data_IF_764308040484
#
_entry.id   IF_764308040484
#
_cell.length_a   1.000
_cell.length_b   1.000
_cell.length_c   1.000
_cell.angle_alpha   90.00
_cell.angle_beta   90.00
_cell.angle_gamma   90.00
#
_symmetry.space_group_name_H-M   'P 1'
#
loop_
_entity.id
_entity.type
_entity.pdbx_description
1 polymer ?
#
# COMPACT_ATOMS: atom_id res chain seq x y z
N UNK A 1 -26.62 20.82 -9.32
CA UNK A 1 -25.74 20.29 -9.62
C UNK A 1 -24.75 20.01 -8.27
N UNK A 2 -24.76 18.63 -8.26
CA UNK A 2 -23.61 17.90 -6.94
C UNK A 2 -22.33 18.18 -7.00
N UNK A 3 -21.89 19.33 -6.59
CA UNK A 3 -20.10 18.59 -6.21
C UNK A 3 -19.98 18.26 -5.84
N UNK A 4 -19.05 17.11 -6.59
CA UNK A 4 -18.43 15.83 -6.21
C UNK A 4 -17.39 16.11 -5.47
N UNK A 5 -16.60 17.63 -4.72
CA UNK A 5 -16.07 17.81 -4.12
C UNK A 5 -14.52 17.34 -4.64
N UNK A 6 -14.19 17.17 -5.70
CA UNK A 6 -12.75 16.54 -6.34
C UNK A 6 -13.26 15.09 -6.70
N UNK A 7 -13.89 14.21 -6.57
CA UNK A 7 -14.02 13.24 -6.10
C UNK A 7 -13.51 12.77 -8.11
N UNK A 8 -12.80 12.20 -8.54
CA UNK A 8 -12.47 11.77 -10.02
C UNK A 8 -13.14 10.46 -10.44
N UNK A 9 -13.18 9.21 -9.74
CA UNK A 9 -14.14 8.44 -10.39
C UNK A 9 -14.70 7.53 -8.84
N UNK A 10 -15.14 7.07 -8.45
CA UNK A 10 -16.17 5.64 -7.74
C UNK A 10 -15.38 4.58 -8.13
N UNK A 11 -15.21 4.38 -6.60
CA UNK A 11 -14.66 3.03 -6.19
C UNK A 11 -15.38 1.78 -6.88
N UNK A 12 -14.58 0.54 -7.77
CA UNK A 12 -15.35 -0.35 -7.80
C UNK A 12 -15.87 -1.31 -6.44
N UNK A 13 -17.13 -1.49 -6.44
CA UNK A 13 -17.63 -2.65 -5.28
C UNK A 13 -16.77 -3.40 -4.93
N UNK A 14 -16.14 -4.56 -6.14
CA UNK A 14 -15.49 -6.01 -5.66
C UNK A 14 -13.79 -5.22 -5.80
N UNK A 15 -13.02 -5.94 -5.36
CA UNK A 15 -11.40 -6.02 -6.05
C UNK A 15 -10.92 -6.70 -7.31
N UNK A 16 -10.18 -5.85 -8.02
CA UNK A 16 -9.43 -6.03 -9.16
C UNK A 16 -9.16 -7.28 -9.29
N UNK A 17 -9.34 -7.68 -10.08
CA UNK A 17 -9.17 -9.26 -10.59
C UNK A 17 -7.43 -9.53 -10.66
N UNK A 18 -6.79 -10.36 -9.96
CA UNK A 18 -5.20 -10.38 -9.56
C UNK A 18 -4.53 -10.89 -10.56
N UNK A 19 -5.09 -11.06 -11.80
CA UNK A 19 -4.03 -11.13 -12.85
C UNK A 19 -4.21 -10.04 -14.17
N UNK A 20 -5.28 -9.11 -13.59
CA UNK A 20 -5.45 -8.02 -14.37
C UNK A 20 -5.20 -6.80 -13.65
N UNK A 21 -4.60 -6.73 -12.29
CA UNK A 21 -4.40 -5.71 -11.65
C UNK A 21 -3.24 -5.24 -11.93
N UNK A 22 -3.22 -3.47 -12.00
CA UNK A 22 -1.64 -2.81 -12.22
C UNK A 22 -0.95 -3.32 -10.71
N UNK A 23 0.90 -2.99 -11.26
CA UNK A 23 1.36 -2.83 -10.46
C UNK A 23 1.54 -1.19 -9.37
N UNK A 24 1.78 -0.93 -7.97
CA UNK A 24 1.67 0.27 -7.95
C UNK A 24 3.19 0.53 -7.61
N UNK A 25 3.97 2.38 -8.20
CA UNK A 25 4.90 2.12 -8.94
C UNK A 25 5.68 2.35 -7.60
N UNK A 26 7.16 1.87 -7.89
CA UNK A 26 8.19 2.11 -6.41
C UNK A 26 8.44 3.84 -6.48
N UNK A 27 8.07 4.16 -5.66
CA UNK A 27 8.71 5.68 -5.34
C UNK A 27 9.46 5.55 -4.31
N UNK A 28 10.61 6.74 -4.58
CA UNK A 28 11.70 7.17 -3.34
C UNK A 28 11.61 8.25 -2.83
N UNK A 29 11.28 8.27 -1.38
CA UNK A 29 11.33 9.38 -0.90
C UNK A 29 11.83 9.23 0.97
N UNK A 30 11.80 10.54 1.48
CA UNK A 30 12.83 10.38 2.94
C UNK A 30 10.83 10.06 3.40
N UNK A 31 11.42 9.48 4.88
CA UNK A 31 10.38 8.76 5.68
C UNK A 31 10.46 9.66 7.32
N UNK A 32 9.34 10.03 8.05
CA UNK A 32 9.66 9.73 9.51
C UNK A 32 10.88 9.52 10.61
N UNK A 33 11.30 7.78 9.76
CA UNK A 33 12.02 7.47 10.52
C UNK A 33 13.42 7.61 10.00
N UNK A 34 13.42 8.02 8.56
CA UNK A 34 15.16 8.21 7.66
C UNK A 34 14.36 9.49 7.33
N UNK A 35 14.59 10.71 7.76
CA UNK A 35 14.60 12.20 7.21
C UNK A 35 15.70 12.36 6.47
N UNK A 36 16.89 12.16 6.42
CA UNK A 36 17.95 12.37 5.70
C UNK A 36 18.25 11.60 4.35
N UNK A 37 17.94 9.58 4.20
CA UNK A 37 17.94 8.71 3.42
C UNK A 37 16.78 8.82 2.79
N UNK A 38 16.66 8.92 1.62
CA UNK A 38 15.17 8.50 0.90
C UNK A 38 15.10 6.67 0.67
N UNK A 39 14.29 6.13 1.05
CA UNK A 39 13.49 5.16 1.29
C UNK A 39 12.59 4.39 -0.11
N UNK A 40 13.20 3.48 -0.75
CA UNK A 40 12.04 2.80 -1.28
C UNK A 40 10.64 2.25 -0.92
N UNK A 41 9.50 2.92 -1.47
CA UNK A 41 8.33 2.11 -1.27
C UNK A 41 7.81 0.53 -1.33
N UNK A 42 8.56 0.25 -1.97
CA UNK A 42 8.54 -1.09 -2.87
C UNK A 42 9.03 -2.09 -1.68
N UNK A 43 10.26 -1.91 -0.97
CA UNK A 43 10.61 -2.47 0.43
C UNK A 43 9.91 -2.47 1.56
N UNK A 44 9.08 -1.25 1.31
CA UNK A 44 8.30 -1.74 2.89
C UNK A 44 6.81 -2.34 2.29
N UNK A 45 6.61 -2.17 0.99
CA UNK A 45 4.97 -2.53 0.64
C UNK A 45 5.00 -4.23 0.40
N UNK A 46 5.63 -5.00 -0.14
CA UNK A 46 6.08 -6.71 -0.39
C UNK A 46 6.22 -6.96 0.63
N UNK A 47 5.14 -7.73 0.70
CA UNK A 47 5.16 -9.09 1.84
C UNK A 47 3.91 -9.23 2.42
N UNK A 48 2.82 -7.68 2.39
CA UNK A 48 2.37 -7.13 3.15
C UNK A 48 0.95 -6.36 2.40
N UNK A 49 -0.12 -6.85 2.75
CA UNK A 49 -1.28 -5.98 2.28
C UNK A 49 -1.38 -4.48 2.55
N UNK A 50 -1.45 -3.71 2.30
CA UNK A 50 -1.02 -2.20 2.00
C UNK A 50 -2.56 -1.33 2.08
N UNK A 51 -2.72 -0.37 2.58
CA UNK A 51 -3.25 0.63 2.06
C UNK A 51 -2.50 1.84 2.32
N UNK A 52 -2.82 2.49 1.22
CA UNK A 52 -1.63 3.03 0.50
C UNK A 52 -2.47 4.70 0.21
N UNK A 53 -2.50 5.45 1.18
CA UNK A 53 -2.87 7.05 1.12
C UNK A 53 -1.79 8.02 0.12
N UNK A 54 -2.38 8.56 -0.91
CA UNK A 54 -1.36 9.22 -1.90
C UNK A 54 -2.15 10.39 -1.99
N UNK A 55 -1.39 11.90 -1.60
CA UNK A 55 -1.74 12.82 -1.34
C UNK A 55 -0.72 14.25 -1.58
N UNK A 56 -1.12 15.43 -1.97
CA UNK A 56 -0.19 16.28 -2.11
C UNK A 56 -0.60 17.78 -0.90
N UNK A 57 -1.33 17.54 -0.38
CA UNK A 57 -2.31 19.12 0.04
C UNK A 57 -2.65 18.43 1.33
N UNK A 58 -2.98 19.24 2.53
CA UNK A 58 -3.91 19.54 3.29
C UNK A 58 -5.06 18.50 3.04
N UNK A 59 -5.87 19.42 2.07
CA UNK A 59 -7.35 19.02 1.12
C UNK A 59 -6.90 17.86 1.19
N UNK A 60 -6.23 17.26 -0.04
CA UNK A 60 -6.07 15.79 -0.07
C UNK A 60 -5.82 14.97 0.71
N UNK A 61 -5.12 15.51 2.03
CA UNK A 61 -5.13 14.64 2.82
C UNK A 61 -6.44 14.29 3.80
N UNK A 62 -7.10 15.35 3.97
CA UNK A 62 -8.56 15.42 4.37
C UNK A 62 -9.70 14.19 3.25
N UNK A 63 -9.15 14.44 2.42
CA UNK A 63 -9.99 13.35 2.02
C UNK A 63 -9.38 12.12 1.93
N UNK A 64 -8.33 11.76 1.74
CA UNK A 64 -7.79 10.15 2.17
C UNK A 64 -8.30 10.07 3.40
N UNK A 65 -8.41 10.60 4.60
CA UNK A 65 -8.62 10.82 5.71
C UNK A 65 -10.30 10.21 6.20
N UNK A 66 -10.89 10.50 5.50
CA UNK A 66 -12.70 9.79 5.07
C UNK A 66 -12.29 8.35 4.93
N UNK A 67 -11.37 8.08 4.37
CA UNK A 67 -11.40 6.51 4.03
C UNK A 67 -10.95 5.90 5.42
N UNK A 68 -9.40 6.09 5.67
CA UNK A 68 -8.83 5.71 6.52
C UNK A 68 -8.11 5.76 8.01
N UNK A 69 -8.98 7.12 8.10
CA UNK A 69 -9.22 8.06 9.43
C UNK A 69 -9.38 6.94 10.77
N UNK A 70 -9.23 6.44 12.06
CA UNK A 70 -10.09 6.04 12.68
C UNK A 70 -11.21 6.06 13.15
N UNK A 71 -11.92 7.54 13.47
CA UNK A 71 -13.29 7.91 13.36
C UNK A 71 -14.15 7.97 12.15
N UNK A 72 -13.49 8.16 11.35
CA UNK A 72 -14.25 7.43 10.13
C UNK A 72 -14.61 6.48 9.53
N UNK A 73 -13.52 5.82 9.52
CA UNK A 73 -13.65 3.63 9.10
C UNK A 73 -12.78 2.69 10.41
N UNK A 74 -13.74 3.06 11.88
CA UNK A 74 -13.16 2.08 12.86
C UNK A 74 -12.86 0.92 12.18
N UNK A 75 -13.97 0.15 11.14
CA UNK A 75 -13.91 -0.82 10.68
C UNK A 75 -12.53 -1.65 10.40
N UNK A 76 -11.57 -0.52 9.58
CA UNK A 76 -10.85 -0.73 8.97
C UNK A 76 -9.08 -0.40 10.01
N UNK A 77 -9.32 0.47 11.27
CA UNK A 77 -8.68 0.44 11.99
C UNK A 77 -8.65 -0.52 12.84
N UNK A 78 -9.88 -1.55 13.34
CA UNK A 78 -9.63 -2.82 13.87
C UNK A 78 -8.68 -3.81 13.06
N UNK A 79 -9.28 -4.25 11.98
CA UNK A 79 -8.38 -4.81 10.96
C UNK A 79 -6.82 -4.41 10.91
N UNK A 80 -6.31 -3.26 11.24
CA UNK A 80 -5.25 -3.14 11.25
C UNK A 80 -4.65 -3.75 12.42
N UNK A 81 -5.48 -3.37 13.61
CA UNK A 81 -4.94 -4.21 14.99
C UNK A 81 -5.05 -5.76 15.19
N UNK A 82 -5.96 -6.12 14.18
CA UNK A 82 -5.71 -7.75 14.60
C UNK A 82 -5.32 -8.55 13.95
N UNK A 83 -5.14 -7.69 12.63
CA UNK A 83 -4.13 -8.63 11.46
C UNK A 83 -2.34 -7.92 11.36
N UNK A 84 -1.98 -7.60 12.24
CA UNK A 84 -0.64 -6.88 12.39
C UNK A 84 -0.07 -7.98 12.54
N UNK A 85 1.19 -8.46 12.03
CA UNK A 85 2.09 -7.40 11.09
C UNK A 85 1.89 -7.59 9.65
N UNK A 86 0.88 -8.48 9.44
CA UNK A 86 -0.17 -8.83 7.95
C UNK A 86 -0.29 -7.58 6.94
N UNK A 87 -0.97 -6.34 7.52
CA UNK A 87 -1.38 -5.46 7.40
C UNK A 87 -1.07 -4.47 7.77
N UNK A 88 -0.88 -3.09 6.81
CA UNK A 88 -0.63 -1.91 6.57
C UNK A 88 -1.08 -0.69 6.45
N UNK A 89 -0.99 0.42 7.13
CA UNK A 89 -1.50 2.07 6.57
C UNK A 89 -0.04 2.75 5.82
N UNK A 90 -0.31 3.13 4.62
CA UNK A 90 1.46 3.96 4.58
C UNK A 90 0.96 5.34 3.76
N UNK A 91 1.04 6.59 4.52
CA UNK A 91 1.03 7.72 4.03
C UNK A 91 2.01 8.73 3.12
N UNK A 92 1.64 8.91 2.02
CA UNK A 92 2.60 9.15 0.88
C UNK A 92 2.46 10.26 0.99
N UNK A 93 3.22 11.72 0.96
CA UNK A 93 2.54 12.92 0.47
C UNK A 93 3.56 13.23 -0.68
N UNK A 94 3.26 13.81 -1.87
CA UNK A 94 4.05 14.11 -3.01
C UNK A 94 4.06 15.14 -2.86
N UNK A 95 4.90 16.17 -2.51
CA UNK A 95 5.55 17.62 -2.86
C UNK A 95 6.23 17.94 -3.91
N UNK A 96 5.91 18.39 -5.30
CA UNK A 96 6.99 18.68 -6.35
C UNK A 96 7.79 19.76 -6.16
N UNK A 97 7.13 20.95 -5.39
CA UNK A 97 7.54 22.15 -4.81
C UNK A 97 8.15 21.98 -4.17
N UNK A 98 9.94 22.63 -4.47
CA UNK A 98 11.08 22.06 -3.27
C UNK A 98 10.81 23.37 -2.44
N UNK A 99 10.14 24.65 -2.47
CA UNK A 99 9.77 25.56 -1.17
C UNK A 99 8.83 24.60 -0.52
N UNK A 100 7.85 24.08 -0.89
CA UNK A 100 7.03 23.84 -0.16
C UNK A 100 7.06 21.95 0.74
N UNK A 101 8.50 21.50 -0.16
CA UNK A 101 8.81 20.20 0.43
C UNK A 101 10.22 20.80 1.50
N UNK A 102 10.49 21.63 2.00
CA UNK A 102 11.21 22.18 2.01
C UNK A 102 10.61 22.80 4.10
N UNK A 103 9.50 23.22 4.02
CA UNK A 103 8.26 23.32 4.77
C UNK A 103 7.78 22.26 5.39
N UNK A 104 7.56 20.93 4.56
CA UNK A 104 6.88 19.82 4.95
C UNK A 104 8.09 19.72 6.23
N UNK A 105 9.35 19.46 5.54
CA UNK A 105 10.71 19.10 6.40
C UNK A 105 10.90 19.42 7.55
N UNK A 106 10.69 20.49 7.77
CA UNK A 106 10.67 21.65 8.82
C UNK A 106 9.73 20.94 9.92
N UNK A 107 8.42 21.12 9.19
CA UNK A 107 7.59 20.08 10.07
C UNK A 107 7.06 18.72 10.56
N UNK A 108 8.29 17.83 9.65
CA UNK A 108 8.67 16.63 9.75
C UNK A 108 8.79 16.13 11.67
N UNK A 109 9.55 16.84 12.30
CA UNK A 109 9.82 16.50 13.96
C UNK A 109 8.56 16.94 14.70
N UNK A 110 7.72 17.84 14.13
CA UNK A 110 6.34 18.17 14.52
C UNK A 110 5.43 16.61 14.41
N UNK A 111 5.46 16.52 12.85
CA UNK A 111 4.97 15.51 12.78
C UNK A 111 5.39 13.78 13.99
N UNK A 112 6.44 13.77 13.56
CA UNK A 112 6.79 12.54 14.56
C UNK A 112 6.47 12.76 16.09
N UNK A 113 6.55 13.55 16.57
CA UNK A 113 5.91 13.72 18.18
C UNK A 113 4.34 13.52 18.39
N UNK A 114 3.40 13.23 17.19
CA UNK A 114 2.40 13.51 17.07
C UNK A 114 1.88 12.06 16.65
N UNK A 115 2.57 11.41 15.89
CA UNK A 115 2.74 10.00 15.25
C UNK A 115 3.06 9.29 15.60
N UNK A 116 2.38 7.84 16.08
CA UNK A 116 2.79 6.63 16.69
C UNK A 116 4.23 6.17 16.27
N UNK A 117 5.08 6.02 16.89
CA UNK A 117 6.39 5.28 16.34
C UNK A 117 6.44 4.29 15.40
N UNK A 118 5.85 3.49 15.31
CA UNK A 118 5.37 2.74 14.50
C UNK A 118 5.02 3.30 12.87
N UNK A 119 4.27 4.30 12.71
CA UNK A 119 4.16 4.62 11.19
C UNK A 119 5.13 5.62 10.84
N UNK A 120 6.21 5.98 12.13
CA UNK A 120 7.30 7.22 11.03
C UNK A 120 7.79 6.42 10.17
N UNK A 121 8.32 4.69 9.89
CA UNK A 121 8.76 4.41 8.29
C UNK A 121 7.33 4.31 7.36
N UNK A 122 6.63 4.73 7.70
CA UNK A 122 4.90 4.73 6.38
C UNK A 122 4.63 5.82 6.18
N UNK A 123 5.46 6.77 6.86
CA UNK A 123 5.00 8.16 6.02
C UNK A 123 6.23 8.44 5.04
N UNK A 124 5.69 8.80 4.07
CA UNK A 124 6.96 9.28 2.96
C UNK A 124 6.41 10.40 2.29
N UNK A 125 7.48 11.56 1.97
CA UNK A 125 7.30 12.58 1.43
C UNK A 125 8.29 12.34 0.01
N UNK A 126 7.52 12.11 -0.96
CA UNK A 126 8.12 12.16 -2.47
C UNK A 126 7.98 12.95 -3.02
N UNK A 127 9.29 13.70 -3.79
CA UNK A 127 9.54 14.36 -4.59
C UNK A 127 9.95 14.27 -5.93
N UNK A 128 10.21 13.16 -6.11
CA UNK A 128 9.89 12.94 -7.84
C UNK A 128 9.84 11.96 -8.22
N UNK A 129 9.82 10.84 -9.19
CA UNK A 129 9.41 9.87 -9.55
C UNK A 129 8.34 9.49 -9.85
N UNK A 130 7.07 10.27 -9.79
CA UNK A 130 5.79 10.03 -10.19
C UNK A 130 5.31 10.68 -10.96
N UNK A 131 5.60 10.00 -12.74
CA UNK A 131 5.59 10.58 -14.00
C UNK A 131 4.24 11.05 -14.19
N UNK A 132 4.17 12.08 -15.30
CA UNK A 132 2.29 12.37 -15.79
C UNK A 132 2.06 11.19 -16.10
N UNK A 133 2.81 9.96 -16.87
CA UNK A 133 2.27 8.36 -17.46
C UNK A 133 1.74 7.30 -16.33
N UNK A 134 2.64 7.42 -15.11
CA UNK A 134 3.06 6.83 -13.59
C UNK A 134 1.53 7.10 -13.19
N UNK A 135 1.15 8.21 -12.94
CA UNK A 135 -0.10 8.80 -12.76
C UNK A 135 -1.37 8.90 -13.62
N UNK A 136 -1.20 8.82 -14.35
CA UNK A 136 -2.24 8.45 -15.67
C UNK A 136 -2.71 6.92 -15.39
N UNK A 137 -1.41 5.66 -15.24
CA UNK A 137 -1.61 4.03 -14.92
C UNK A 137 -2.16 3.73 -14.22
N UNK A 138 -2.47 4.57 -12.62
CA UNK A 138 -2.45 4.22 -11.28
C UNK A 138 -4.07 5.12 -11.32
N UNK A 139 -4.87 5.81 -12.22
CA UNK A 139 -5.84 6.68 -12.19
C UNK A 139 -5.66 7.84 -11.43
N UNK A 140 -4.22 8.62 -11.16
CA UNK A 140 -4.31 9.18 -10.53
C UNK A 140 -4.53 11.16 -11.36
N UNK A 141 -5.79 10.71 -12.54
CA UNK A 141 -6.29 12.11 -12.78
C UNK A 141 -6.41 13.62 -12.58
N UNK A 142 -5.91 14.00 -10.96
CA UNK A 142 -6.44 14.88 -10.51
C UNK A 142 -5.14 15.41 -9.35
N UNK A 143 -3.82 15.72 -9.55
CA UNK A 143 -3.14 16.03 -8.54
C UNK A 143 -3.29 16.50 -7.27
N UNK A 144 -4.35 17.58 -7.39
CA UNK A 144 -4.43 17.99 -6.49
C UNK A 144 -5.70 16.92 -5.21
N UNK A 145 -6.14 16.02 -5.87
CA UNK A 145 -7.17 14.89 -4.65
C UNK A 145 -5.99 14.07 -4.52
N UNK A 146 -6.84 13.29 -3.03
CA UNK A 146 -6.36 12.46 -2.34
C UNK A 146 -7.27 11.18 -3.19
N UNK A 147 -6.20 10.27 -2.63
CA UNK A 147 -6.40 8.95 -3.74
C UNK A 147 -5.95 7.47 -2.31
N UNK A 148 -7.01 6.97 -2.14
CA UNK A 148 -6.30 5.57 -1.16
C UNK A 148 -6.42 4.27 -2.00
N UNK A 149 -5.29 3.66 -2.26
CA UNK A 149 -4.97 2.30 -2.58
C UNK A 149 -5.13 1.20 -2.23
N UNK A 150 -5.75 0.15 -2.23
CA UNK A 150 -5.65 -1.10 -1.57
C UNK A 150 -4.76 -2.39 -2.49
N UNK A 151 -3.22 -2.52 -1.44
CA UNK A 151 -2.29 -3.09 -2.47
C UNK A 151 -2.48 -4.84 -1.73
N UNK A 152 -2.35 -5.69 -2.43
CA UNK A 152 -1.88 -7.27 -1.74
C UNK A 152 -0.29 -7.26 -1.96
N UNK A 153 0.10 -7.94 -0.98
CA UNK A 153 1.40 -8.85 -0.87
C UNK A 153 2.35 -8.75 -1.90
N UNK A 154 2.15 -8.20 -3.06
CA UNK A 154 2.59 -8.03 -4.19
C UNK A 154 2.70 -7.01 -5.06
N UNK A 155 2.84 -5.89 -4.16
CA UNK A 155 2.31 -4.76 -4.42
C UNK A 155 1.24 -4.64 -5.57
N UNK A 156 0.17 -5.51 -5.79
CA UNK A 156 -0.59 -5.32 -6.99
C UNK A 156 -1.90 -4.17 -6.55
N UNK A 157 -2.48 -3.44 -7.49
CA UNK A 157 -3.55 -2.47 -6.87
C UNK A 157 -4.63 -3.36 -7.00
N UNK A 158 -5.41 -3.86 -6.07
CA UNK A 158 -6.12 -4.14 -5.81
C UNK A 158 -7.58 -4.00 -5.49
N UNK A 159 -8.03 -2.64 -5.36
CA UNK A 159 -8.76 -1.76 -5.30
C UNK A 159 -8.36 0.16 -5.16
N UNK A 160 -9.25 0.83 -5.55
CA UNK A 160 -8.92 2.29 -5.70
C UNK A 160 -9.96 2.96 -5.33
N UNK A 161 -9.43 4.24 -4.63
CA UNK A 161 -10.54 5.35 -4.20
C UNK A 161 -9.90 6.66 -4.51
N UNK A 162 -10.63 7.58 -5.05
CA UNK A 162 -10.36 9.24 -4.92
C UNK A 162 -11.38 9.99 -4.05
N UNK A 163 -11.26 11.01 -3.70
CA UNK A 163 -11.52 12.13 -3.30
C UNK A 163 -12.02 11.84 -1.81
N UNK A 164 -13.55 12.34 -1.08
CA UNK A 164 -14.05 11.95 -0.05
C UNK A 164 -15.09 10.66 -0.34
N UNK A 165 -14.57 9.73 1.22
CA UNK A 165 -15.73 8.54 0.72
C UNK A 165 -16.51 8.99 0.84
N UNK A 166 -17.39 7.83 -0.07
CA UNK A 166 -18.63 7.09 0.31
C UNK A 166 -18.87 5.98 1.10
N UNK A 167 -20.06 6.12 2.02
CA UNK A 167 -20.52 4.75 2.52
C UNK A 167 -19.94 3.39 1.81
N UNK A 168 -20.57 3.05 0.71
CA UNK A 168 -20.41 2.26 -0.24
C UNK A 168 -19.12 1.65 -0.54
N UNK A 169 -18.18 3.04 -0.46
CA UNK A 169 -16.40 2.78 -0.78
C UNK A 169 -16.07 1.86 0.53
N UNK A 170 -16.21 2.91 1.69
CA UNK A 170 -16.01 2.47 2.54
C UNK A 170 -15.82 0.88 3.34
N UNK A 171 -17.23 0.24 2.61
CA UNK A 171 -17.54 -1.33 3.11
C UNK A 171 -16.87 -2.15 1.74
N UNK A 172 -16.46 -1.62 1.01
CA UNK A 172 -15.64 -1.79 -0.22
C UNK A 172 -14.30 -1.83 0.07
N UNK A 173 -13.80 -1.13 0.58
CA UNK A 173 -12.61 -1.48 0.88
C UNK A 173 -11.83 -2.08 2.22
N UNK A 174 -13.46 -2.20 3.49
CA UNK A 174 -13.17 -3.09 4.55
C UNK A 174 -13.43 -4.08 4.13
N UNK A 175 -14.08 -4.52 3.17
CA UNK A 175 -14.40 -6.25 2.87
C UNK A 175 -13.53 -6.45 2.02
N UNK A 176 -12.58 -5.35 1.05
CA UNK A 176 -11.15 -5.69 0.19
C UNK A 176 -9.75 -6.12 1.26
N UNK A 177 -10.11 -5.35 2.01
CA UNK A 177 -9.02 -5.93 3.11
C UNK A 177 -9.26 -7.12 3.86
N UNK A 178 -10.26 -7.37 4.42
CA UNK A 178 -10.45 -8.56 5.08
C UNK A 178 -10.05 -9.80 3.89
N UNK A 179 -10.61 -9.95 2.56
CA UNK A 179 -10.25 -10.59 1.73
C UNK A 179 -8.64 -10.81 1.79
N UNK A 180 -7.51 -9.86 1.67
CA UNK A 180 -6.65 -9.83 1.10
C UNK A 180 -5.82 -10.60 2.22
N UNK A 181 -6.32 -10.00 3.48
CA UNK A 181 -5.50 -10.73 4.62
C UNK A 181 -5.95 -12.34 4.62
N UNK A 182 -7.15 -12.71 4.06
CA UNK A 182 -7.45 -13.73 4.01
C UNK A 182 -6.60 -14.93 2.66
N UNK A 183 -6.31 -14.02 1.83
CA UNK A 183 -5.75 -14.45 0.52
C UNK A 183 -4.24 -14.74 1.24
N UNK A 184 -3.94 -13.60 1.99
CA UNK A 184 -2.15 -13.80 2.37
C UNK A 184 -2.31 -15.02 3.72
N UNK A 185 -3.34 -15.07 4.52
CA UNK A 185 -2.73 -16.27 5.22
C UNK A 185 -3.05 -17.29 4.83
N UNK A 186 -3.81 -17.81 3.33
CA UNK A 186 -3.59 -19.31 2.77
C UNK A 186 -2.52 -19.35 1.90
N UNK A 187 -2.02 -18.14 1.60
CA UNK A 187 -0.63 -18.21 0.72
C UNK A 187 0.29 -18.60 1.56
N UNK A 188 0.76 -17.85 3.18
CA UNK A 188 1.45 -18.42 4.00
C UNK A 188 1.63 -20.09 4.21
N UNK A 189 0.35 -20.51 4.75
CA UNK A 189 0.08 -21.72 4.93
C UNK A 189 0.18 -22.68 3.80
N UNK A 190 0.45 -22.39 2.77
CA UNK A 190 0.75 -23.41 1.49
C UNK A 190 2.19 -23.22 1.55
N UNK A 191 2.96 -22.23 1.50
CA UNK A 191 4.81 -22.26 1.37
C UNK A 191 4.98 -22.91 2.62
N UNK A 192 4.47 -22.92 3.76
CA UNK A 192 4.92 -23.98 4.99
C UNK A 192 5.35 -25.28 4.47
N UNK A 193 4.71 -26.49 4.07
CA UNK A 193 4.92 -27.15 3.74
C UNK A 193 6.50 -27.66 2.72
N UNK A 194 6.30 -26.66 1.81
CA UNK A 194 7.93 -26.60 1.13
C UNK A 194 9.10 -26.06 2.06
N UNK A 195 8.56 -24.77 2.77
CA UNK A 195 10.14 -24.55 3.79
C UNK A 195 10.93 -25.32 4.45
N UNK A 196 9.30 -26.30 5.07
CA UNK A 196 9.81 -27.36 5.81
C UNK A 196 10.47 -28.66 5.07
N UNK A 197 10.37 -28.99 3.65
CA UNK A 197 10.86 -29.76 3.02
C UNK A 197 12.44 -29.53 2.47
N UNK A 198 12.39 -27.69 2.37
CA UNK A 198 13.67 -27.51 2.01
C UNK A 198 14.56 -27.56 3.01
N UNK A 199 13.99 -26.96 4.27
CA UNK A 199 15.00 -27.59 6.25
C UNK A 199 15.50 -28.91 6.28
N UNK A 200 14.29 -29.26 5.71
CA UNK A 200 14.81 -31.20 5.75
C UNK A 200 16.20 -31.77 4.39
N UNK A 201 15.82 -30.93 3.30
CA UNK A 201 16.56 -31.32 2.75
C UNK A 201 17.88 -30.75 2.46
N UNK A 202 17.99 -29.58 2.84
CA UNK A 202 19.34 -29.08 3.06
C UNK A 202 20.44 -29.52 4.16
N UNK A 203 20.04 -30.44 4.77
CA UNK A 203 20.94 -30.97 6.00
C UNK A 203 21.24 -32.06 5.23
N UNK A 204 21.05 -32.50 3.83
CA UNK A 204 21.73 -33.95 3.28
C UNK A 204 22.82 -33.68 2.08
N UNK A 205 23.41 -33.20 2.33
CA UNK A 205 24.68 -32.61 1.32
C UNK A 205 25.48 -33.67 0.44
N UNK A 206 24.81 -34.75 0.48
CA UNK A 206 25.54 -36.14 -0.33
C UNK A 206 24.74 -36.99 -1.21
N UNK A 207 23.58 -36.45 -1.91
CA UNK A 207 22.88 -37.06 -2.39
C UNK A 207 23.12 -36.22 -4.30
N UNK A 208 23.28 -35.98 -5.03
CA UNK A 208 23.16 -35.49 -6.17
C UNK A 208 21.95 -35.93 -6.60
N UNK A 209 21.32 -36.31 -6.92
CA UNK A 209 19.98 -36.83 -7.77
C UNK A 209 19.57 -36.03 -8.81
N UNK A 210 19.91 -37.09 -9.94
CA UNK A 210 20.21 -36.62 -11.61
C UNK A 210 18.67 -36.48 -11.96
N UNK A 211 17.46 -35.96 -12.16
CA UNK A 211 16.55 -36.20 -13.09
C UNK A 211 16.85 -37.19 -13.73
N UNK A 212 16.25 -38.53 -13.84
CA UNK A 212 15.73 -39.39 -14.83
C UNK A 212 15.20 -39.19 -15.51
N UNK A 213 15.44 -38.61 -16.73
CA UNK A 213 14.63 -38.75 -18.16
C UNK A 213 14.05 -40.44 -18.30
N UNK A 214 12.94 -40.66 -18.11
CA UNK A 214 12.02 -41.91 -18.65
C UNK A 214 11.84 -41.48 -20.19
N UNK A 215 12.39 -41.61 -21.27
CA UNK A 215 11.74 -42.02 -22.54
C UNK A 215 10.71 -42.93 -22.42
N UNK A 216 9.45 -42.76 -22.91
CA UNK A 216 8.97 -43.85 -23.35
C UNK A 216 8.94 -44.25 -24.52
N UNK A 217 8.80 -45.56 -25.17
CA UNK A 217 9.07 -46.20 -26.13
C UNK A 217 7.78 -45.49 -27.51
#
# INVERSE_FOLDING_TARGET
MRHHEGKTFRSNTRLFKRDKALYFPNLNGITLASPKEPQDTSALLRGKVSVVNLFSSVWAESQVATFTGPSQNPGLYEAFQTASPLVQKVDINVEENALKAWLVRMFMFRMRAKLDPAQHPRWFMVRKGLTEGLRESIGMMNSKVGYVYLLDENCRIRWAGSGPAEPEELEALNNGVHKLIQEKKISMESELPAQEWEARTGHDDSASLKPRVVMKP
#
